data_IF_546802249729
#
_entry.id   IF_546802249729
#
_cell.length_a   1.000
_cell.length_b   1.000
_cell.length_c   1.000
_cell.angle_alpha   90.00
_cell.angle_beta   90.00
_cell.angle_gamma   90.00
#
_symmetry.space_group_name_H-M   'P 1'
#
loop_
_entity.id
_entity.type
_entity.pdbx_description
1 polymer ?
#
# COMPACT_ATOMS: atom_id res chain seq x y z
N UNK A 1 -14.83 0.43 -10.44
CA UNK A 1 -13.98 1.25 -9.76
C UNK A 1 -13.50 0.43 -8.78
N UNK A 2 -12.07 0.20 -8.64
CA UNK A 2 -11.13 -0.30 -7.42
C UNK A 2 -10.51 0.84 -7.42
N UNK A 3 -10.27 0.61 -5.86
CA UNK A 3 -9.81 1.44 -4.58
C UNK A 3 -8.56 1.25 -4.73
N UNK A 4 -7.39 1.97 -4.71
CA UNK A 4 -6.04 1.18 -4.68
C UNK A 4 -4.83 2.15 -4.03
N UNK A 5 -4.11 1.66 -3.17
CA UNK A 5 -3.01 2.38 -2.34
C UNK A 5 -1.87 1.57 -2.90
N UNK A 6 -0.62 2.15 -3.14
CA UNK A 6 0.74 1.84 -3.37
C UNK A 6 1.72 1.82 -2.45
N UNK A 7 1.91 0.73 -1.90
CA UNK A 7 2.92 0.15 -0.87
C UNK A 7 4.38 0.49 -1.49
N UNK A 8 5.88 0.84 -0.73
CA UNK A 8 6.79 0.46 -0.59
C UNK A 8 7.56 0.18 0.38
N UNK A 9 8.37 -0.98 0.25
CA UNK A 9 8.62 -1.97 1.84
C UNK A 9 10.01 -1.17 2.17
N UNK A 10 10.99 -0.51 1.21
CA UNK A 10 12.77 -0.15 1.14
C UNK A 10 12.44 0.65 0.78
N UNK A 11 13.30 1.61 1.41
CA UNK A 11 13.77 3.24 0.72
C UNK A 11 13.57 3.48 -1.31
N UNK A 12 14.06 2.22 -2.06
CA UNK A 12 14.76 1.87 -2.86
C UNK A 12 13.92 0.72 -3.88
N UNK A 13 12.77 0.34 -3.56
CA UNK A 13 11.97 -0.82 -3.77
C UNK A 13 10.92 -0.14 -4.99
N UNK A 14 10.34 -1.28 -5.57
CA UNK A 14 9.44 -1.49 -6.34
C UNK A 14 7.80 -1.17 -5.85
N UNK A 15 6.69 -0.38 -5.93
CA UNK A 15 5.51 -0.22 -5.36
C UNK A 15 4.76 -1.16 -5.58
N UNK A 16 4.33 -1.53 -4.83
CA UNK A 16 3.34 -2.83 -4.86
C UNK A 16 1.81 -2.20 -4.14
N UNK A 17 0.94 -2.71 -5.36
CA UNK A 17 -0.38 -2.30 -5.10
C UNK A 17 -1.42 -2.89 -4.44
N UNK A 18 -2.07 -2.26 -3.76
CA UNK A 18 -3.44 -3.16 -2.63
C UNK A 18 -4.75 -2.09 -2.83
N UNK A 19 -5.31 -3.39 -2.42
CA UNK A 19 -7.04 -2.71 -2.06
C UNK A 19 -6.90 -2.46 -0.69
N UNK A 20 -7.30 -1.34 0.25
CA UNK A 20 -7.23 -1.30 1.05
C UNK A 20 -8.31 -1.47 2.23
N UNK A 21 -9.56 -2.33 1.14
CA UNK A 21 -11.00 -2.72 1.69
C UNK A 21 -11.03 -1.47 2.48
N UNK A 22 -11.64 -1.42 3.83
CA UNK A 22 -12.09 -0.94 4.85
C UNK A 22 -11.38 0.49 5.53
N UNK A 23 -10.25 -0.08 5.07
CA UNK A 23 -8.93 0.97 5.87
C UNK A 23 -8.98 2.33 5.82
N UNK A 24 -9.13 3.03 6.46
CA UNK A 24 -8.85 4.67 5.96
C UNK A 24 -7.19 4.81 5.63
N UNK A 25 -6.30 4.66 4.71
CA UNK A 25 -4.89 4.43 3.99
C UNK A 25 -4.99 6.15 3.56
N UNK A 26 -4.14 6.54 4.20
CA UNK A 26 -3.51 8.06 3.51
C UNK A 26 -1.95 8.07 3.12
N UNK A 27 -1.62 9.06 2.02
CA UNK A 27 -0.10 8.49 1.72
C UNK A 27 0.83 8.79 3.42
N UNK A 28 2.17 9.00 2.80
CA UNK A 28 3.23 9.10 4.17
C UNK A 28 2.76 7.88 5.94
N UNK A 29 1.69 7.11 5.32
CA UNK A 29 1.40 6.22 6.76
C UNK A 29 2.26 5.04 6.57
N UNK A 30 2.72 4.45 7.56
CA UNK A 30 3.30 3.36 7.93
C UNK A 30 2.32 1.82 7.74
N UNK A 31 3.03 1.28 7.39
CA UNK A 31 1.90 -0.07 7.41
C UNK A 31 2.49 -1.65 7.36
N UNK A 32 1.92 -2.29 8.27
CA UNK A 32 2.21 -3.65 7.91
C UNK A 32 1.62 -4.72 7.14
N UNK A 33 1.76 -5.36 6.36
CA UNK A 33 1.39 -6.08 5.16
C UNK A 33 1.53 -7.34 5.17
N UNK A 34 0.72 -8.11 5.15
CA UNK A 34 0.94 -9.62 5.12
C UNK A 34 1.08 -10.38 3.22
N UNK A 35 2.47 -10.76 3.41
CA UNK A 35 2.50 -10.80 1.65
C UNK A 35 2.80 -12.52 1.56
N UNK A 36 2.79 -12.99 0.35
CA UNK A 36 3.11 -14.03 0.06
C UNK A 36 4.61 -14.79 0.87
N UNK A 37 5.44 -13.89 1.64
CA UNK A 37 6.87 -14.17 2.21
C UNK A 37 6.55 -13.86 3.43
N UNK A 38 5.51 -13.39 4.40
CA UNK A 38 5.54 -13.12 5.46
C UNK A 38 4.86 -11.83 5.76
N UNK A 39 4.91 -11.12 6.89
CA UNK A 39 4.58 -9.83 7.27
C UNK A 39 5.49 -9.16 6.98
N UNK A 40 5.62 -8.04 6.26
CA UNK A 40 6.42 -6.79 5.62
C UNK A 40 5.98 -5.70 6.19
N UNK A 41 7.21 -4.76 6.85
CA UNK A 41 6.83 -3.08 6.69
C UNK A 41 7.21 -2.27 5.52
N UNK A 42 6.43 -0.88 5.28
CA UNK A 42 6.38 -0.15 4.52
C UNK A 42 5.51 1.18 4.49
N UNK A 43 5.74 1.74 3.74
CA UNK A 43 5.71 3.05 3.53
C UNK A 43 4.43 3.11 2.19
N UNK A 44 3.15 4.05 2.86
CA UNK A 44 2.15 4.03 1.50
C UNK A 44 2.71 5.57 0.63
N UNK A 45 3.14 5.17 -0.54
CA UNK A 45 4.02 5.79 -1.25
C UNK A 45 2.76 6.42 -2.15
N UNK A 46 1.76 5.59 -2.78
CA UNK A 46 0.67 6.29 -3.69
C UNK A 46 -0.84 6.39 -2.61
N UNK A 47 -1.35 7.42 -2.00
CA UNK A 47 -2.30 7.26 -1.31
C UNK A 47 -3.46 6.95 -2.31
N UNK A 48 -4.76 6.70 -2.04
CA UNK A 48 -6.00 6.26 -2.29
C UNK A 48 -6.40 6.34 -3.82
N UNK A 49 -6.16 5.86 -4.85
CA UNK A 49 -7.09 6.08 -5.95
C UNK A 49 -7.82 5.25 -6.81
N UNK A 50 -8.62 5.67 -7.31
CA UNK A 50 -9.87 4.92 -7.91
C UNK A 50 -9.37 4.74 -9.32
N UNK A 51 -9.39 3.64 -10.22
CA UNK A 51 -9.35 3.39 -11.45
C UNK A 51 -10.69 2.55 -11.80
N UNK A 52 -10.68 2.64 -13.13
CA UNK A 52 -12.30 2.64 -13.77
C UNK A 52 -12.13 1.63 -14.44
#
# INVERSE_FOLDING_TARGET
MIKIVGIRFKSAGKIYYFDPVDFNIEQDMDVVVETARGLEYGKVVVGPKRYG
#
